data_IF_924358348625
#
_entry.id   IF_924358348625
#
_cell.length_a   1.000
_cell.length_b   1.000
_cell.length_c   1.000
_cell.angle_alpha   90.00
_cell.angle_beta   90.00
_cell.angle_gamma   90.00
#
_symmetry.space_group_name_H-M   'P 1'
#
loop_
_entity.id
_entity.type
_entity.pdbx_description
1 polymer ?
#
# COMPACT_ATOMS: atom_id res chain seq x y z
N UNK A 1 26.05 9.54 3.57
CA UNK A 1 24.77 8.36 3.95
C UNK A 1 23.49 8.83 4.29
N UNK A 2 22.55 9.28 3.92
CA UNK A 2 21.24 10.06 4.24
C UNK A 2 20.66 8.93 5.58
N UNK A 3 20.78 9.36 6.54
CA UNK A 3 20.40 8.80 7.72
C UNK A 3 18.70 7.68 7.04
N UNK A 4 18.02 9.45 6.57
CA UNK A 4 16.54 9.47 6.55
C UNK A 4 16.52 8.17 5.88
N UNK A 5 17.03 7.66 4.51
CA UNK A 5 17.12 6.64 3.76
C UNK A 5 17.26 5.25 4.48
N UNK A 6 17.83 5.30 4.78
CA UNK A 6 18.34 4.01 5.47
C UNK A 6 17.85 3.52 6.56
N UNK A 7 16.80 4.67 7.33
CA UNK A 7 15.72 4.28 8.28
C UNK A 7 14.34 4.16 7.81
N UNK A 8 14.11 4.49 6.48
CA UNK A 8 12.75 4.07 5.70
C UNK A 8 13.55 2.58 5.30
N UNK A 9 14.03 2.17 4.94
CA UNK A 9 14.27 0.54 4.25
C UNK A 9 14.74 -0.21 5.28
N UNK A 10 15.23 -0.03 6.59
CA UNK A 10 14.47 -0.46 7.76
C UNK A 10 13.27 -0.83 8.34
N UNK A 11 12.10 0.11 7.94
CA UNK A 11 11.02 0.23 8.27
C UNK A 11 10.37 -0.89 6.80
N UNK A 12 10.74 -0.89 6.20
CA UNK A 12 10.32 -2.02 4.86
C UNK A 12 10.79 -3.59 5.51
N UNK A 13 12.09 -3.93 5.59
CA UNK A 13 13.01 -4.93 5.92
C UNK A 13 11.91 -5.84 7.77
N UNK A 14 11.70 -4.56 8.65
CA UNK A 14 11.07 -5.02 9.29
C UNK A 14 9.29 -5.72 9.36
N UNK A 15 9.05 -4.91 8.43
CA UNK A 15 7.88 -5.44 8.15
C UNK A 15 8.14 -6.83 7.11
N UNK A 16 8.40 -6.84 6.57
CA UNK A 16 8.69 -8.44 5.11
C UNK A 16 9.53 -9.67 6.19
N UNK A 17 10.55 -9.43 7.54
CA UNK A 17 10.87 -10.41 8.52
C UNK A 17 9.50 -11.07 8.95
N UNK A 18 8.43 -10.25 9.33
CA UNK A 18 7.01 -10.61 10.63
C UNK A 18 6.18 -11.61 9.51
N UNK A 19 5.96 -11.26 7.69
CA UNK A 19 5.35 -12.35 7.21
C UNK A 19 5.75 -13.48 6.66
N UNK A 20 6.86 -13.95 7.65
CA UNK A 20 7.27 -15.23 7.33
C UNK A 20 6.99 -16.66 8.71
N UNK A 21 6.39 -15.36 9.20
CA UNK A 21 5.52 -16.53 11.17
C UNK A 21 4.21 -16.08 11.59
N UNK A 22 3.85 -14.94 10.55
CA UNK A 22 2.37 -14.07 10.92
C UNK A 22 1.41 -14.32 9.53
N UNK A 23 0.10 -14.63 9.84
CA UNK A 23 -0.85 -14.18 9.06
C UNK A 23 -0.40 -12.69 8.37
N UNK A 24 -0.14 -12.51 6.97
CA UNK A 24 -0.14 -11.43 6.01
C UNK A 24 -1.48 -10.77 6.49
N UNK A 25 -1.30 -9.27 7.11
CA UNK A 25 -2.61 -8.73 6.84
C UNK A 25 -1.99 -7.30 6.07
N UNK A 26 -2.50 -7.34 4.91
CA UNK A 26 -2.79 -6.24 3.54
C UNK A 26 -2.58 -4.85 3.86
N UNK A 27 -3.27 -4.35 5.09
CA UNK A 27 -3.45 -3.32 5.78
C UNK A 27 -2.46 -2.58 6.53
N UNK A 28 -1.40 -3.63 6.83
CA UNK A 28 -0.20 -3.06 7.42
C UNK A 28 0.75 -2.75 6.65
N UNK A 29 0.94 -3.77 5.36
CA UNK A 29 1.58 -3.45 4.12
C UNK A 29 1.39 -2.19 3.40
N UNK A 30 0.01 -1.69 3.40
CA UNK A 30 -0.37 -0.54 3.15
C UNK A 30 0.34 0.77 3.74
N UNK A 31 -0.03 0.57 5.18
CA UNK A 31 0.12 1.67 5.89
C UNK A 31 1.78 1.94 6.03
N UNK A 32 2.77 0.85 6.02
CA UNK A 32 4.16 0.90 5.97
C UNK A 32 4.55 1.14 4.56
N UNK A 33 4.13 1.18 3.45
CA UNK A 33 4.60 1.72 2.29
C UNK A 33 4.26 3.05 2.77
N UNK A 34 2.80 3.83 2.78
CA UNK A 34 2.83 4.66 2.52
C UNK A 34 2.98 5.82 3.35
N UNK A 35 3.46 5.33 4.87
CA UNK A 35 4.20 5.81 5.12
C UNK A 35 5.83 6.02 4.88
N UNK A 36 6.42 5.13 3.88
CA UNK A 36 7.68 5.52 3.51
C UNK A 36 7.55 6.06 2.53
N UNK A 37 6.63 5.97 1.52
CA UNK A 37 7.20 6.84 0.59
C UNK A 37 6.32 8.19 0.25
N UNK A 38 5.31 8.24 1.53
CA UNK A 38 4.08 9.70 1.67
C UNK A 38 3.64 9.80 0.90
N UNK A 39 2.72 8.70 0.02
CA UNK A 39 1.83 8.64 -1.05
C UNK A 39 0.58 7.61 -0.38
N UNK A 40 -0.31 7.54 -1.19
CA UNK A 40 -1.43 6.82 -0.91
C UNK A 40 -0.96 5.43 -1.63
N UNK A 41 -1.37 4.18 -0.81
CA UNK A 41 -0.99 2.71 -1.09
C UNK A 41 -2.40 1.95 -1.34
N UNK A 42 -2.62 1.03 -2.16
CA UNK A 42 -3.61 0.64 -2.45
C UNK A 42 -3.08 -1.19 -2.83
N UNK A 43 -3.41 -1.96 -2.53
CA UNK A 43 -2.93 -3.76 -2.80
C UNK A 43 -4.79 -3.96 -3.86
N UNK A 44 -4.35 -4.62 -4.64
CA UNK A 44 -5.44 -5.30 -5.50
C UNK A 44 -4.76 -6.83 -5.79
N UNK A 45 -5.47 -7.33 -5.45
CA UNK A 45 -5.38 -8.91 -5.86
C UNK A 45 -5.52 -9.12 -7.87
N UNK A 46 -5.52 -10.13 -8.24
CA UNK A 46 -5.21 -10.32 -9.78
C UNK A 46 -6.97 -10.54 -10.04
N UNK A 47 -7.55 -10.51 -9.01
CA UNK A 47 -9.21 -10.91 -9.21
C UNK A 47 -9.82 -9.70 -9.13
N UNK A 48 -9.28 -8.45 -9.07
CA UNK A 48 -9.91 -7.37 -8.82
C UNK A 48 -10.76 -6.67 -7.02
N UNK A 49 -10.19 -7.94 -6.22
CA UNK A 49 -10.50 -7.56 -5.15
C UNK A 49 -9.47 -6.87 -4.37
N UNK A 50 -9.88 -5.45 -4.16
CA UNK A 50 -8.99 -4.88 -2.52
C UNK A 50 -8.75 -5.63 -1.85
N UNK A 51 -7.31 -5.83 -1.43
CA UNK A 51 -6.89 -6.21 -0.05
C UNK A 51 -6.46 -5.41 0.55
N UNK A 52 -6.14 -4.11 0.20
CA UNK A 52 -5.81 -3.01 1.56
C UNK A 52 -6.14 -1.81 1.12
N UNK A 53 -6.23 -0.34 2.05
CA UNK A 53 -6.09 0.56 1.28
C UNK A 53 -5.65 1.50 2.45
N UNK A 54 -4.17 2.87 1.98
CA UNK A 54 -4.00 3.42 2.83
C UNK A 54 -4.15 4.57 2.40
N UNK A 55 -4.69 5.84 2.71
CA UNK A 55 -4.24 6.96 2.42
C UNK A 55 -3.34 7.74 3.54
N UNK A 56 -2.59 8.98 2.46
CA UNK A 56 -1.86 9.54 3.52
C UNK A 56 -2.64 11.32 4.06
N UNK A 57 -3.40 11.49 2.55
CA UNK A 57 -4.35 13.03 2.00
C UNK A 57 -5.31 12.54 2.64
N UNK A 58 -6.29 13.30 3.21
CA UNK A 58 -7.50 13.34 3.12
C UNK A 58 -8.09 14.45 2.10
N UNK A 59 -7.87 13.46 1.27
CA UNK A 59 -9.04 14.09 -0.21
C UNK A 59 -9.96 12.83 -0.36
N UNK A 60 -11.53 13.58 -0.79
CA UNK A 60 -12.35 12.08 -0.99
C UNK A 60 -12.04 11.33 -1.92
N UNK A 61 -11.29 10.47 -1.80
CA UNK A 61 -10.87 9.33 -2.60
C UNK A 61 -11.08 8.07 -3.17
N UNK A 62 -11.59 7.66 -1.29
CA UNK A 62 -12.54 6.45 -1.70
C UNK A 62 -13.59 6.33 -2.59
N UNK A 63 -14.16 7.48 -3.06
CA UNK A 63 -15.22 7.38 -4.33
C UNK A 63 -14.51 7.03 -5.57
N UNK A 64 -13.10 7.95 -5.70
CA UNK A 64 -12.49 8.00 -6.65
C UNK A 64 -11.74 6.64 -7.54
N UNK A 65 -10.95 5.74 -5.82
CA UNK A 65 -10.53 5.12 -6.15
C UNK A 65 -11.09 3.56 -6.57
N UNK A 66 -12.66 4.14 -6.06
CA UNK A 66 -13.39 2.76 -6.74
C UNK A 66 -13.55 2.71 -7.99
N UNK A 67 -14.20 3.87 -8.43
CA UNK A 67 -14.52 4.20 -9.57
C UNK A 67 -13.23 3.72 -10.52
N UNK A 68 -12.19 5.01 -10.65
CA UNK A 68 -10.79 5.17 -11.41
C UNK A 68 -10.48 3.36 -11.61
N UNK A 69 -9.82 2.84 -10.17
CA UNK A 69 -9.13 1.89 -10.16
C UNK A 69 -10.43 0.44 -10.82
N UNK A 70 -11.87 0.44 -10.85
CA UNK A 70 -12.74 -0.33 -12.19
C UNK A 70 -12.26 -0.13 -13.18
N UNK A 71 -12.07 1.30 -13.72
CA UNK A 71 -11.83 1.82 -14.91
C UNK A 71 -10.65 1.43 -15.44
N UNK A 72 -9.77 1.43 -14.97
CA UNK A 72 -8.11 1.26 -15.25
C UNK A 72 -7.79 -0.57 -15.11
N UNK A 73 -8.49 -0.83 -14.16
CA UNK A 73 -7.97 -2.54 -14.69
C UNK A 73 -8.98 -2.57 -15.76
N UNK A 74 -10.09 -2.30 -16.31
CA UNK A 74 -10.54 -2.58 -17.37
C UNK A 74 -9.53 -2.03 -18.85
N UNK A 75 -8.76 -1.02 -18.13
CA UNK A 75 -8.00 -0.45 -19.33
C UNK A 75 -6.69 -1.77 -19.60
N UNK A 76 -6.30 -1.43 -18.61
CA UNK A 76 -4.81 -2.46 -18.19
C UNK A 76 -5.10 -4.26 -18.39
N UNK A 77 -6.26 -5.19 -18.85
CA UNK A 77 -6.53 -6.00 -19.00
C UNK A 77 -7.40 -6.32 -20.23
#
# INVERSE_FOLDING_TARGET
MSIDLLQKMRKINRLLQRIGSERVMFMDICKVISDVVSSNSVIISNRNKILGIKNKFITEINLYISQRCATLLNFLF
#
